data_IF_786932374011
#
_entry.id   IF_786932374011
#
_cell.length_a   1.000
_cell.length_b   1.000
_cell.length_c   1.000
_cell.angle_alpha   90.00
_cell.angle_beta   90.00
_cell.angle_gamma   90.00
#
_symmetry.space_group_name_H-M   'P 1'
#
loop_
_entity.id
_entity.type
_entity.pdbx_description
1 polymer ?
#
# COMPACT_ATOMS: atom_id res chain seq x y z
N UNK A 1 -6.08 6.96 27.51
CA UNK A 1 -5.80 7.40 25.95
C UNK A 1 -6.57 9.11 25.87
N UNK A 2 -5.04 10.14 25.62
CA UNK A 2 -5.53 11.63 25.55
C UNK A 2 -6.63 12.01 24.45
N UNK A 3 -7.66 12.59 25.03
CA UNK A 3 -8.76 12.51 23.47
C UNK A 3 -8.35 14.14 22.55
N UNK A 4 -9.04 13.72 21.35
CA UNK A 4 -8.74 15.05 20.36
C UNK A 4 -8.67 16.58 21.27
N UNK A 5 -9.87 16.26 22.25
CA UNK A 5 -10.32 17.81 22.66
C UNK A 5 -9.09 17.92 23.35
N UNK A 6 -8.78 17.21 24.28
CA UNK A 6 -7.74 17.65 25.19
C UNK A 6 -5.82 18.02 24.64
N UNK A 7 -5.92 17.07 23.38
CA UNK A 7 -5.04 17.74 22.56
C UNK A 7 -4.92 19.50 21.94
N UNK A 8 -6.18 19.43 21.67
CA UNK A 8 -6.52 20.69 21.45
C UNK A 8 -6.33 21.76 22.53
N UNK A 9 -6.64 21.32 23.54
CA UNK A 9 -6.84 22.45 24.49
C UNK A 9 -5.21 22.32 25.51
N UNK A 10 -4.59 21.44 25.17
CA UNK A 10 -3.18 21.67 25.53
C UNK A 10 -2.53 22.60 24.49
N UNK A 11 -2.58 22.86 23.62
CA UNK A 11 -1.85 23.67 22.04
C UNK A 11 -2.25 24.97 22.43
N UNK A 12 -1.52 25.72 22.96
CA UNK A 12 -1.23 26.88 23.05
C UNK A 12 -1.42 28.14 22.02
N UNK A 13 -2.81 28.91 21.71
CA UNK A 13 -2.65 29.50 20.74
C UNK A 13 -1.65 30.88 21.07
N UNK A 14 -1.15 31.37 21.85
CA UNK A 14 -0.48 31.79 22.28
C UNK A 14 1.40 31.76 21.47
N UNK A 15 2.20 32.47 21.00
CA UNK A 15 3.00 32.26 20.86
C UNK A 15 4.08 33.52 21.21
N UNK A 16 5.41 33.52 21.79
CA UNK A 16 6.30 34.52 22.36
C UNK A 16 6.15 35.81 21.01
N UNK A 17 6.15 36.86 20.71
CA UNK A 17 6.90 37.98 19.98
C UNK A 17 7.89 38.51 20.63
N UNK A 18 8.83 38.44 19.60
CA UNK A 18 10.72 39.47 20.22
C UNK A 18 10.32 40.78 20.06
N UNK A 19 10.90 41.15 21.00
CA UNK A 19 10.86 42.85 20.33
C UNK A 19 12.45 43.14 20.96
N UNK A 20 12.66 44.55 20.67
CA UNK A 20 14.06 45.09 20.88
C UNK A 20 13.81 44.85 22.19
N UNK A 21 14.96 44.93 23.30
CA UNK A 21 14.94 45.15 24.38
C UNK A 21 14.75 43.87 25.57
N UNK A 22 14.00 43.06 25.20
CA UNK A 22 13.36 42.07 25.30
C UNK A 22 14.31 41.32 25.91
N UNK A 23 14.15 40.86 27.51
CA UNK A 23 15.28 40.01 28.20
C UNK A 23 15.08 38.23 27.80
N UNK A 24 16.00 38.28 27.44
CA UNK A 24 16.19 36.63 26.96
C UNK A 24 16.61 35.98 28.23
N UNK A 25 15.43 35.38 29.17
CA UNK A 25 15.48 34.54 30.47
C UNK A 25 15.32 32.95 29.78
N UNK A 26 15.98 32.37 30.66
CA UNK A 26 16.24 30.42 30.58
C UNK A 26 14.00 30.18 30.76
N UNK A 27 13.45 31.12 32.07
CA UNK A 27 11.42 30.93 31.65
C UNK A 27 11.52 31.69 30.34
N UNK A 28 11.97 32.43 29.68
CA UNK A 28 11.41 33.11 28.23
C UNK A 28 11.63 32.18 27.08
N UNK A 29 13.14 31.69 27.04
CA UNK A 29 13.56 30.36 26.08
C UNK A 29 12.46 29.04 26.26
N UNK A 30 12.08 28.87 27.26
CA UNK A 30 11.54 27.31 27.77
C UNK A 30 10.16 27.57 27.43
N UNK A 31 9.34 28.93 27.51
CA UNK A 31 8.23 29.55 27.38
C UNK A 31 8.07 29.46 25.50
N UNK A 32 9.03 29.65 24.65
CA UNK A 32 9.24 29.72 23.18
C UNK A 32 9.18 28.31 23.12
N UNK A 33 10.62 27.21 23.92
CA UNK A 33 10.47 26.28 22.90
C UNK A 33 9.54 25.05 23.47
N UNK A 34 8.61 25.58 24.67
CA UNK A 34 7.54 24.81 24.65
C UNK A 34 5.96 24.96 23.64
N UNK A 35 5.66 25.91 23.52
CA UNK A 35 5.06 26.65 22.56
C UNK A 35 5.38 25.16 21.44
N UNK A 36 6.69 25.46 20.66
CA UNK A 36 7.28 24.41 19.56
C UNK A 36 6.89 22.90 19.73
N UNK A 37 7.24 22.12 20.98
CA UNK A 37 7.21 20.90 21.44
C UNK A 37 5.85 20.74 21.04
N UNK A 38 4.56 21.47 21.60
CA UNK A 38 3.28 21.28 22.09
C UNK A 38 2.41 21.17 20.52
N UNK A 39 3.02 22.24 20.12
CA UNK A 39 2.65 22.18 18.67
C UNK A 39 2.83 21.08 17.51
N UNK A 40 4.14 20.57 17.64
CA UNK A 40 4.86 19.59 16.86
C UNK A 40 3.79 18.26 17.69
N UNK A 41 3.70 18.31 18.76
CA UNK A 41 2.99 16.65 19.96
C UNK A 41 1.64 17.01 18.92
N UNK A 42 0.98 17.94 18.99
CA UNK A 42 -0.72 17.92 18.36
C UNK A 42 -0.17 17.86 16.89
N UNK A 43 0.20 18.12 16.49
CA UNK A 43 0.31 18.30 14.92
C UNK A 43 0.84 16.38 14.39
N UNK A 44 1.20 16.17 15.25
CA UNK A 44 1.88 14.31 14.94
C UNK A 44 0.46 13.69 15.43
N UNK A 45 -0.07 14.10 16.94
CA UNK A 45 -1.00 12.89 17.50
C UNK A 45 -2.19 13.41 16.46
N UNK A 46 -2.70 14.63 15.53
CA UNK A 46 -3.63 14.25 15.22
C UNK A 46 -3.99 14.50 13.63
N UNK A 47 -2.60 14.45 13.13
CA UNK A 47 -2.57 13.94 11.29
C UNK A 47 -1.86 13.10 11.16
N UNK A 48 -1.47 12.50 12.21
CA UNK A 48 -0.83 11.04 12.17
C UNK A 48 -1.42 9.65 12.81
N UNK A 49 -1.61 10.48 13.89
CA UNK A 49 -2.20 9.64 15.23
C UNK A 49 -1.11 8.59 15.50
N UNK A 50 -1.56 7.72 16.41
CA UNK A 50 -0.45 6.95 17.19
C UNK A 50 -0.01 5.55 16.60
N UNK A 51 1.07 5.17 16.44
CA UNK A 51 1.83 4.31 15.59
C UNK A 51 2.78 4.18 15.06
N UNK A 52 3.04 3.22 14.51
CA UNK A 52 4.70 2.94 14.15
C UNK A 52 5.16 3.74 12.72
N UNK A 53 5.59 4.68 12.44
CA UNK A 53 6.05 5.74 11.41
C UNK A 53 6.76 4.64 10.29
N UNK A 54 8.05 4.09 10.69
CA UNK A 54 8.63 3.39 10.09
C UNK A 54 9.68 2.33 10.89
N UNK A 55 10.17 1.78 10.76
CA UNK A 55 11.01 0.37 11.26
C UNK A 55 10.34 -0.33 12.08
N UNK A 56 11.00 -0.53 13.28
CA UNK A 56 10.70 -1.12 14.51
C UNK A 56 10.28 -2.67 14.43
N UNK A 57 10.95 -3.23 13.67
CA UNK A 57 10.30 -4.77 13.18
C UNK A 57 10.78 -5.35 14.71
N UNK A 58 9.65 -6.81 14.97
CA UNK A 58 10.53 -7.35 16.20
C UNK A 58 10.86 -8.91 15.50
N UNK A 59 11.97 -9.05 15.64
CA UNK A 59 12.62 -10.89 15.57
C UNK A 59 13.23 -11.49 16.58
N UNK A 60 12.67 -12.70 16.53
CA UNK A 60 13.07 -13.44 17.49
C UNK A 60 14.70 -13.93 17.51
N UNK A 61 15.43 -14.09 18.49
CA UNK A 61 16.55 -14.22 18.55
C UNK A 61 16.92 -15.65 17.80
N UNK A 62 18.56 -15.69 17.62
CA UNK A 62 18.74 -16.79 16.68
C UNK A 62 20.14 -17.22 17.50
N UNK A 63 20.09 -18.25 17.97
CA UNK A 63 19.09 -19.25 18.05
C UNK A 63 18.10 -18.75 19.28
N UNK A 64 16.91 -19.21 18.92
CA UNK A 64 15.61 -19.15 19.63
C UNK A 64 15.65 -18.82 20.98
N UNK A 65 15.79 -18.23 22.10
CA UNK A 65 15.63 -18.45 23.40
C UNK A 65 14.34 -17.07 23.97
N UNK A 66 14.03 -16.86 24.96
CA UNK A 66 13.63 -15.48 25.78
C UNK A 66 13.49 -14.42 25.33
N UNK A 67 14.18 -13.89 24.03
CA UNK A 67 14.98 -13.30 23.71
C UNK A 67 14.37 -12.39 22.40
N UNK A 68 14.15 -10.90 22.16
CA UNK A 68 13.16 -10.52 20.93
C UNK A 68 14.63 -9.23 20.47
N UNK A 69 15.04 -9.16 19.48
CA UNK A 69 15.52 -8.10 18.80
C UNK A 69 14.23 -6.99 18.38
N UNK A 70 14.55 -6.08 18.50
CA UNK A 70 13.97 -4.07 17.94
C UNK A 70 14.87 -4.07 17.25
N UNK A 71 14.52 -3.72 16.02
CA UNK A 71 15.02 -2.96 14.82
C UNK A 71 14.78 -1.79 15.18
N UNK A 72 15.89 -1.48 14.14
CA UNK A 72 15.88 0.45 14.44
C UNK A 72 14.82 1.23 13.56
N UNK A 73 13.83 2.37 13.95
CA UNK A 73 12.59 2.83 13.59
C UNK A 73 12.03 4.16 14.06
N UNK A 74 10.80 4.40 14.23
CA UNK A 74 10.26 5.74 14.90
C UNK A 74 8.81 5.31 14.88
N UNK A 75 8.59 5.83 16.20
CA UNK A 75 7.10 5.31 16.04
C UNK A 75 6.16 6.96 16.91
N UNK A 76 4.93 7.12 16.97
CA UNK A 76 4.02 8.14 17.54
C UNK A 76 3.31 7.51 18.38
N UNK A 77 3.73 7.98 19.72
CA UNK A 77 2.87 8.16 21.08
C UNK A 77 1.92 8.36 20.71
N UNK A 78 0.59 7.74 21.72
CA UNK A 78 -0.69 8.22 21.92
C UNK A 78 -1.13 9.74 22.03
N UNK A 79 -0.28 10.51 22.87
CA UNK A 79 0.22 11.82 22.99
C UNK A 79 0.99 12.74 22.17
N UNK A 80 1.20 11.96 21.24
CA UNK A 80 1.75 12.59 19.64
C UNK A 80 3.11 12.81 20.07
N UNK A 81 4.02 11.95 20.97
CA UNK A 81 5.60 12.42 21.20
C UNK A 81 5.86 11.29 20.30
N UNK A 82 7.04 11.52 19.49
CA UNK A 82 8.21 11.08 18.54
C UNK A 82 8.92 10.20 19.37
N UNK A 83 9.23 8.55 19.32
CA UNK A 83 9.97 7.77 19.67
C UNK A 83 10.74 7.22 18.77
N UNK A 84 12.22 7.56 18.97
CA UNK A 84 12.89 7.02 17.91
C UNK A 84 14.05 5.55 18.70
N UNK A 85 14.09 4.73 17.87
CA UNK A 85 14.92 3.68 18.41
C UNK A 85 16.22 3.59 17.31
N UNK A 86 17.19 4.20 17.57
CA UNK A 86 18.49 4.53 16.50
C UNK A 86 18.98 3.53 16.22
N UNK A 87 19.17 2.75 17.19
CA UNK A 87 19.88 0.83 17.37
C UNK A 87 19.43 -0.01 17.47
N UNK A 88 19.66 -1.56 16.88
CA UNK A 88 18.36 -2.67 17.73
C UNK A 88 18.88 -2.74 18.99
N UNK A 89 17.88 -3.28 19.70
CA UNK A 89 17.40 -3.07 21.31
C UNK A 89 16.79 -4.44 21.17
N UNK A 90 17.81 -5.19 22.18
CA UNK A 90 17.90 -6.59 22.82
C UNK A 90 16.48 -6.28 24.08
N UNK A 91 15.30 -6.87 24.03
CA UNK A 91 14.48 -7.13 25.05
C UNK A 91 14.25 -8.53 25.53
N UNK A 92 14.58 -8.91 26.68
CA UNK A 92 14.10 -10.27 27.46
C UNK A 92 13.01 -10.66 27.80
N UNK A 93 12.20 -11.05 27.19
CA UNK A 93 10.42 -11.15 28.01
C UNK A 93 11.03 -12.06 29.11
N UNK A 94 12.08 -12.28 29.68
CA UNK A 94 11.47 -12.96 31.32
C UNK A 94 10.63 -14.30 31.38
N UNK A 95 10.46 -14.62 32.57
CA UNK A 95 9.78 -15.81 32.85
C UNK A 95 8.25 -16.01 32.97
N UNK A 96 8.01 -14.68 32.47
CA UNK A 96 6.55 -14.63 32.09
C UNK A 96 5.69 -15.45 31.35
N UNK A 97 4.46 -16.08 31.73
CA UNK A 97 3.35 -16.72 31.25
C UNK A 97 2.23 -16.20 31.08
N UNK A 98 1.42 -16.42 29.61
CA UNK A 98 0.37 -16.59 29.05
C UNK A 98 0.70 -15.47 27.65
N UNK A 99 -0.12 -14.10 27.89
CA UNK A 99 0.06 -13.01 26.92
C UNK A 99 0.23 -12.11 27.09
N UNK A 100 1.57 -11.70 26.25
CA UNK A 100 2.27 -10.31 26.65
C UNK A 100 2.53 -9.76 25.61
N UNK A 101 1.89 -7.99 26.23
CA UNK A 101 2.04 -7.45 24.50
C UNK A 101 3.73 -6.64 24.98
N UNK A 102 3.85 -6.29 24.15
CA UNK A 102 5.05 -5.74 23.92
C UNK A 102 5.16 -4.49 23.33
N UNK A 103 5.71 -2.97 24.30
CA UNK A 103 5.56 -2.12 24.30
C UNK A 103 6.28 -0.77 24.07
N UNK A 104 6.81 0.12 22.99
CA UNK A 104 7.46 0.88 22.78
C UNK A 104 7.16 2.03 23.58
N UNK A 105 7.55 3.09 24.91
CA UNK A 105 6.97 4.28 25.16
C UNK A 105 7.87 5.33 25.37
N UNK A 106 7.63 6.47 25.33
CA UNK A 106 8.49 7.92 25.20
C UNK A 106 8.62 8.02 26.79
N UNK A 107 10.11 8.67 27.00
CA UNK A 107 10.39 8.74 28.41
C UNK A 107 11.83 10.40 27.68
N UNK A 108 11.96 11.45 29.03
CA UNK A 108 12.56 12.53 28.96
C UNK A 108 13.58 12.35 29.91
N UNK A 109 14.92 12.28 29.77
CA UNK A 109 15.79 11.90 30.42
C UNK A 109 16.08 13.06 31.64
N UNK A 110 16.65 12.92 33.18
CA UNK A 110 16.55 14.17 33.50
C UNK A 110 17.56 15.16 33.40
N UNK A 111 17.54 16.62 33.63
CA UNK A 111 18.75 17.23 32.45
C UNK A 111 20.01 17.01 32.99
N UNK A 112 21.34 16.53 32.29
CA UNK A 112 22.22 16.30 32.22
C UNK A 112 23.42 17.26 31.79
N UNK A 113 24.45 17.31 32.54
CA UNK A 113 26.20 18.34 32.44
C UNK A 113 26.39 17.38 31.53
N UNK A 114 26.91 18.37 29.97
CA UNK A 114 27.61 17.81 29.37
C UNK A 114 28.92 19.04 28.99
N UNK A 115 29.94 18.79 28.26
CA UNK A 115 30.81 19.47 28.50
C UNK A 115 31.35 19.39 26.63
N UNK A 116 30.99 20.13 25.79
CA UNK A 116 30.76 21.07 24.89
C UNK A 116 32.24 21.30 24.34
N UNK A 117 33.34 20.90 23.82
CA UNK A 117 34.39 21.59 23.34
C UNK A 117 34.99 23.54 23.08
N UNK A 118 33.72 22.93 22.54
CA UNK A 118 33.75 24.63 21.26
C UNK A 118 32.84 25.57 22.17
N UNK A 119 31.40 25.27 23.32
CA UNK A 119 30.01 25.59 23.63
C UNK A 119 30.67 25.95 24.81
N UNK A 120 31.31 24.87 25.64
CA UNK A 120 30.88 24.99 26.99
C UNK A 120 30.23 24.10 27.70
N UNK A 121 30.31 24.01 29.22
CA UNK A 121 29.17 22.97 29.84
C UNK A 121 27.64 23.58 29.64
N UNK A 122 26.95 22.65 29.62
CA UNK A 122 25.37 22.79 29.11
C UNK A 122 24.44 21.99 29.70
N UNK A 123 23.46 22.17 30.40
CA UNK A 123 21.69 20.92 30.40
C UNK A 123 21.69 20.40 29.41
N UNK A 124 21.55 19.31 29.25
CA UNK A 124 20.93 19.05 28.25
C UNK A 124 19.50 17.85 28.78
N UNK A 125 18.40 17.47 28.09
CA UNK A 125 17.49 16.65 27.92
C UNK A 125 17.17 15.61 26.75
N UNK A 126 17.50 14.60 27.24
CA UNK A 126 17.36 13.47 25.95
C UNK A 126 16.23 13.03 25.78
N UNK A 127 15.78 12.91 23.99
CA UNK A 127 14.73 11.92 24.22
C UNK A 127 15.30 10.39 24.77
N UNK A 128 13.89 9.79 25.05
CA UNK A 128 14.48 8.26 25.76
C UNK A 128 13.33 7.17 25.78
N UNK A 129 13.65 5.71 25.21
CA UNK A 129 12.70 5.23 25.10
C UNK A 129 12.44 4.04 26.13
N UNK A 130 11.10 3.79 26.65
CA UNK A 130 11.11 2.02 27.31
C UNK A 130 10.77 1.00 26.47
N UNK A 131 11.12 0.18 27.04
CA UNK A 131 10.34 -1.26 25.90
C UNK A 131 9.98 -1.93 27.18
N UNK A 132 9.00 -2.48 27.25
CA UNK A 132 8.66 -3.05 28.30
C UNK A 132 7.08 -4.10 27.74
N UNK A 133 7.07 -5.79 28.56
CA UNK A 133 6.30 -5.74 28.14
C UNK A 133 5.04 -6.24 29.43
N UNK A 134 4.28 -6.34 28.86
CA UNK A 134 2.97 -6.43 30.24
C UNK A 134 2.15 -7.40 29.84
N UNK A 135 1.22 -8.17 30.68
CA UNK A 135 0.05 -8.84 30.66
C UNK A 135 -1.46 -7.69 30.12
N UNK A 136 -2.09 -7.98 29.26
CA UNK A 136 -2.86 -7.23 28.37
C UNK A 136 -4.11 -6.14 29.23
N UNK A 137 -3.98 -6.73 30.84
CA UNK A 137 -4.84 -5.69 31.22
C UNK A 137 -4.39 -4.17 31.55
N UNK A 138 -3.28 -3.83 31.07
CA UNK A 138 -2.59 -2.69 31.82
C UNK A 138 -2.40 -1.60 30.48
N UNK A 139 -3.36 -0.56 30.09
CA UNK A 139 -3.52 0.81 29.19
C UNK A 139 -1.88 1.15 29.22
N UNK A 140 -1.22 1.30 28.35
CA UNK A 140 0.28 1.59 28.59
C UNK A 140 0.04 2.62 27.32
N UNK A 141 0.50 4.12 27.68
CA UNK A 141 0.45 4.98 27.08
C UNK A 141 1.85 4.80 26.04
N UNK A 142 1.80 4.01 25.16
CA UNK A 142 2.54 3.40 24.26
C UNK A 142 2.33 3.01 23.05
N UNK A 143 3.51 2.20 22.20
CA UNK A 143 3.02 1.74 20.53
C UNK A 143 3.32 0.43 20.61
N UNK A 144 2.14 -0.46 20.75
CA UNK A 144 1.80 -1.85 20.49
C UNK A 144 3.53 -2.25 19.55
N UNK A 145 4.12 -3.02 19.72
CA UNK A 145 4.97 -3.84 18.90
C UNK A 145 5.05 -4.81 18.07
N UNK A 146 4.26 -5.81 18.80
CA UNK A 146 4.51 -7.17 19.06
C UNK A 146 3.56 -7.91 20.60
N UNK A 147 2.93 -8.88 20.15
CA UNK A 147 2.57 -9.88 20.95
C UNK A 147 3.54 -11.28 21.02
N UNK A 148 3.19 -11.73 22.42
CA UNK A 148 3.48 -13.39 22.52
C UNK A 148 2.31 -13.89 23.60
N UNK A 149 2.18 -15.12 23.10
CA UNK A 149 1.66 -15.96 24.03
C UNK A 149 2.06 -17.18 24.33
N UNK A 150 2.96 -16.66 25.54
CA UNK A 150 4.07 -17.49 26.02
C UNK A 150 4.09 -19.17 27.00
N UNK A 151 3.99 -20.20 26.09
CA UNK A 151 2.90 -21.60 26.79
C UNK A 151 4.06 -21.84 27.96
N UNK A 152 5.31 -21.25 28.60
CA UNK A 152 6.25 -21.65 30.05
C UNK A 152 6.90 -20.05 29.75
N UNK A 153 7.74 -19.59 31.00
CA UNK A 153 8.12 -18.78 31.79
C UNK A 153 9.69 -19.28 30.37
N UNK A 154 9.69 -20.79 30.36
CA UNK A 154 10.89 -21.16 29.68
C UNK A 154 10.91 -21.09 28.46
N UNK A 155 9.92 -21.02 27.74
CA UNK A 155 9.45 -21.42 26.46
C UNK A 155 10.56 -20.36 25.28
N UNK A 156 11.27 -20.96 24.32
CA UNK A 156 11.94 -20.10 23.37
C UNK A 156 10.84 -19.77 22.12
N UNK A 157 11.11 -18.46 21.70
CA UNK A 157 10.33 -17.47 20.95
C UNK A 157 11.06 -17.41 19.78
N UNK A 158 9.57 -17.93 18.78
CA UNK A 158 10.37 -18.17 17.48
C UNK A 158 10.00 -16.52 16.46
N UNK A 159 10.21 -16.22 15.60
CA UNK A 159 8.89 -15.55 14.39
C UNK A 159 7.92 -17.22 13.88
N UNK A 160 6.59 -16.35 13.65
CA UNK A 160 5.59 -17.17 13.28
C UNK A 160 5.80 -17.67 11.76
N UNK A 161 5.57 -18.92 11.65
CA UNK A 161 5.78 -19.44 10.50
C UNK A 161 4.44 -19.33 9.52
N UNK A 162 3.62 -19.00 10.15
CA UNK A 162 2.47 -18.50 9.49
C UNK A 162 1.75 -17.33 10.48
N UNK A 163 2.19 -16.12 9.75
CA UNK A 163 2.49 -14.79 10.51
C UNK A 163 0.20 -13.77 10.45
N UNK A 164 -0.49 -15.23 10.14
CA UNK A 164 -1.95 -14.53 10.04
C UNK A 164 -2.30 -15.13 11.38
N UNK A 165 -1.73 -16.66 12.01
CA UNK A 165 -2.15 -17.61 12.97
C UNK A 165 -0.72 -17.53 13.62
N UNK A 166 -0.19 -17.13 14.26
CA UNK A 166 0.68 -17.60 14.84
C UNK A 166 0.32 -18.43 16.21
N UNK A 167 0.94 -19.76 16.44
CA UNK A 167 0.98 -20.32 17.31
C UNK A 167 1.32 -19.62 18.89
N UNK A 168 1.20 -20.57 19.94
CA UNK A 168 1.90 -20.20 21.43
C UNK A 168 3.52 -20.28 20.90
N UNK A 169 4.18 -19.70 21.82
CA UNK A 169 5.80 -19.34 21.73
C UNK A 169 6.40 -18.66 20.43
N UNK A 170 5.27 -17.96 19.34
CA UNK A 170 5.52 -16.81 17.95
C UNK A 170 5.32 -15.70 18.68
N UNK A 171 6.22 -15.30 17.54
CA UNK A 171 6.04 -13.44 17.62
C UNK A 171 4.56 -13.36 16.86
N UNK A 172 3.28 -12.37 17.63
CA UNK A 172 2.54 -12.04 16.69
C UNK A 172 2.27 -10.51 16.60
N UNK A 173 2.34 -10.11 15.56
CA UNK A 173 2.89 -8.70 14.50
C UNK A 173 1.67 -8.14 14.14
N UNK A 174 0.92 -9.06 13.96
CA UNK A 174 -0.73 -8.57 13.31
C UNK A 174 -1.08 -7.26 13.73
N UNK A 175 -1.32 -6.98 15.54
CA UNK A 175 -1.76 -5.59 15.74
C UNK A 175 -0.59 -4.08 16.01
N UNK A 176 0.17 -4.65 15.17
CA UNK A 176 1.50 -3.21 14.74
C UNK A 176 0.20 -2.39 13.77
N UNK A 177 0.17 -1.25 14.80
CA UNK A 177 -0.45 -0.12 14.02
C UNK A 177 0.47 0.63 12.81
N UNK A 178 0.68 0.63 11.97
CA UNK A 178 1.45 1.31 11.06
C UNK A 178 0.82 2.61 10.53
N UNK A 179 1.66 3.68 10.61
CA UNK A 179 0.91 5.35 10.29
C UNK A 179 1.90 6.25 9.74
N UNK A 180 1.19 7.02 8.91
CA UNK A 180 2.16 7.95 8.56
C UNK A 180 1.28 7.87 7.11
N UNK A 181 1.59 8.87 5.98
CA UNK A 181 1.21 9.39 4.94
C UNK A 181 2.02 8.24 3.75
N UNK A 182 1.27 7.12 3.75
CA UNK A 182 1.75 6.06 2.54
C UNK A 182 1.75 6.65 1.75
N UNK A 183 2.77 7.02 0.86
CA UNK A 183 2.87 7.78 -0.40
C UNK A 183 1.80 6.94 -1.23
N UNK A 184 0.48 7.23 -1.43
CA UNK A 184 -0.50 6.70 -2.55
C UNK A 184 0.24 6.23 -3.95
N UNK A 185 0.60 4.77 -4.39
CA UNK A 185 1.18 4.86 -5.59
C UNK A 185 0.35 5.58 -6.37
N UNK A 186 1.66 6.10 -7.44
CA UNK A 186 0.97 6.80 -8.65
C UNK A 186 0.71 5.74 -10.13
N UNK A 187 -0.05 5.69 -10.19
CA UNK A 187 -0.40 4.93 -11.78
C UNK A 187 -1.03 5.69 -13.15
N UNK A 188 0.25 5.69 -14.23
CA UNK A 188 -0.67 6.14 -15.20
C UNK A 188 -0.96 5.00 -16.17
N UNK A 189 -2.33 5.45 -16.74
CA UNK A 189 -2.88 4.26 -17.48
C UNK A 189 -3.40 5.04 -18.94
N UNK A 190 -2.73 4.17 -19.76
CA UNK A 190 -2.74 4.67 -20.87
C UNK A 190 -3.38 4.40 -22.04
N UNK A 191 -4.92 4.57 -22.95
CA UNK A 191 -5.52 3.47 -23.61
C UNK A 191 -5.32 3.75 -25.07
N UNK A 192 -4.66 2.64 -25.51
CA UNK A 192 -4.27 2.75 -27.12
C UNK A 192 -5.49 1.59 -28.08
N UNK A 193 -5.94 2.20 -28.65
CA UNK A 193 -8.01 2.03 -29.92
C UNK A 193 -6.70 1.44 -30.88
N UNK A 194 -6.97 -0.41 -31.41
CA UNK A 194 -6.47 -0.72 -33.11
C UNK A 194 -7.34 -1.74 -33.43
N UNK A 195 -7.73 -1.07 -35.27
CA UNK A 195 -8.42 -1.90 -35.28
C UNK A 195 -10.15 -1.57 -35.59
N UNK A 196 -10.21 -0.58 -35.35
CA UNK A 196 -11.38 0.24 -36.32
C UNK A 196 -12.43 1.43 -36.37
N UNK A 197 -12.63 2.07 -36.66
CA UNK A 197 -13.62 3.03 -36.70
C UNK A 197 -14.08 3.94 -35.77
N UNK A 198 -13.44 4.98 -35.27
CA UNK A 198 -13.73 5.84 -33.65
C UNK A 198 -15.28 5.97 -33.52
N UNK A 199 -15.63 4.77 -33.33
CA UNK A 199 -17.30 5.11 -32.58
C UNK A 199 -17.75 4.94 -31.74
N UNK A 200 -16.91 4.38 -30.49
CA UNK A 200 -17.19 4.23 -29.10
C UNK A 200 -15.63 4.10 -28.33
N UNK A 201 -15.83 5.02 -27.57
CA UNK A 201 -14.39 5.38 -26.79
C UNK A 201 -14.82 4.71 -25.15
N UNK A 202 -14.03 4.27 -24.78
CA UNK A 202 -14.12 3.40 -23.51
C UNK A 202 -14.18 4.18 -22.07
N UNK A 203 -15.70 5.19 -21.88
CA UNK A 203 -15.97 6.19 -20.87
C UNK A 203 -15.39 5.50 -19.33
N UNK A 204 -15.70 4.17 -19.18
CA UNK A 204 -15.55 3.12 -18.06
C UNK A 204 -14.19 3.28 -17.22
N UNK A 205 -12.97 3.53 -18.30
CA UNK A 205 -11.66 3.17 -17.38
C UNK A 205 -11.46 4.85 -16.60
N UNK A 206 -12.76 5.70 -17.12
CA UNK A 206 -12.65 7.02 -16.14
C UNK A 206 -13.38 7.16 -15.12
N UNK A 207 -14.16 6.02 -15.01
CA UNK A 207 -14.85 5.69 -13.50
C UNK A 207 -14.59 4.86 -12.89
N UNK A 208 -13.41 3.89 -13.40
CA UNK A 208 -12.12 2.91 -12.83
C UNK A 208 -11.58 3.94 -12.28
N UNK A 209 -11.07 4.92 -12.64
CA UNK A 209 -9.94 6.16 -11.97
C UNK A 209 -10.46 6.91 -11.00
N UNK A 210 -11.95 7.17 -11.03
CA UNK A 210 -12.12 8.05 -10.28
C UNK A 210 -13.09 6.78 -8.95
N UNK A 211 -13.22 5.96 -9.32
CA UNK A 211 -13.67 4.58 -7.69
C UNK A 211 -12.34 4.77 -7.18
N UNK A 212 -10.94 4.31 -7.88
CA UNK A 212 -9.79 3.99 -6.99
C UNK A 212 -9.31 5.43 -6.35
N UNK A 213 -9.47 6.71 -6.75
CA UNK A 213 -9.03 7.27 -5.79
C UNK A 213 -9.98 7.82 -5.05
N UNK A 214 -11.32 7.72 -5.13
CA UNK A 214 -12.16 7.78 -3.99
C UNK A 214 -11.67 6.40 -3.06
N UNK A 215 -11.40 5.23 -3.16
CA UNK A 215 -11.20 4.33 -2.34
C UNK A 215 -10.00 4.71 -1.47
N UNK A 216 -9.22 5.67 -2.26
CA UNK A 216 -7.68 6.06 -1.54
C UNK A 216 -6.64 5.46 -1.59
N UNK A 217 -6.36 4.21 -2.27
CA UNK A 217 -4.99 2.94 -2.16
C UNK A 217 -4.35 3.45 -3.38
N UNK A 218 -4.77 4.19 -4.25
CA UNK A 218 -4.14 4.42 -5.49
C UNK A 218 -4.39 5.19 -6.07
N UNK A 219 -3.48 6.68 -6.72
CA UNK A 219 -3.52 7.72 -7.66
C UNK A 219 -3.46 7.15 -8.90
N UNK A 220 -4.52 7.39 -10.06
CA UNK A 220 -4.99 6.55 -11.19
C UNK A 220 -5.02 8.06 -11.85
N UNK A 221 -3.90 8.50 -12.83
CA UNK A 221 -4.17 9.05 -14.21
C UNK A 221 -4.42 8.39 -15.51
N UNK A 222 -5.58 8.73 -16.04
CA UNK A 222 -5.59 7.99 -17.65
C UNK A 222 -5.51 8.82 -18.86
N UNK A 223 -4.91 8.63 -19.54
CA UNK A 223 -4.76 9.60 -20.70
C UNK A 223 -5.23 8.27 -22.04
N UNK A 224 -6.20 8.93 -22.91
CA UNK A 224 -6.70 8.47 -23.92
C UNK A 224 -6.40 8.43 -25.76
N UNK A 225 -6.63 7.27 -25.86
CA UNK A 225 -5.91 7.68 -27.60
C UNK A 225 -4.16 8.20 -27.47
N UNK A 226 -3.38 7.20 -26.87
CA UNK A 226 -2.48 6.99 -26.72
C UNK A 226 -1.92 6.08 -27.80
N UNK A 227 -0.55 6.57 -28.56
CA UNK A 227 -0.01 6.44 -29.34
C UNK A 227 1.27 5.02 -29.13
N UNK A 228 1.31 3.87 -29.87
CA UNK A 228 2.79 3.18 -29.38
C UNK A 228 4.10 3.63 -29.14
N UNK A 229 4.56 4.68 -29.49
CA UNK A 229 5.45 5.31 -29.31
C UNK A 229 5.68 5.57 -27.54
N UNK A 230 4.63 6.14 -27.14
CA UNK A 230 4.70 6.91 -25.91
C UNK A 230 4.49 5.81 -24.77
N UNK A 231 4.00 4.75 -24.86
CA UNK A 231 4.17 3.15 -24.27
C UNK A 231 4.93 3.36 -22.67
N UNK A 232 6.16 3.57 -23.00
CA UNK A 232 7.32 3.92 -21.67
C UNK A 232 6.64 4.95 -21.01
N UNK A 233 6.10 5.71 -20.95
CA UNK A 233 5.57 6.70 -20.20
C UNK A 233 4.60 5.98 -18.94
N UNK A 234 3.77 5.10 -19.71
CA UNK A 234 2.57 4.19 -18.72
C UNK A 234 2.96 2.95 -17.72
N UNK A 235 2.57 3.08 -16.70
CA UNK A 235 2.44 1.85 -15.81
C UNK A 235 1.81 0.60 -16.49
N UNK A 236 0.25 1.38 -16.93
CA UNK A 236 -0.27 -0.03 -17.50
C UNK A 236 -0.51 1.00 -19.27
N UNK A 237 -0.70 0.19 -20.15
CA UNK A 237 -1.17 0.54 -21.17
C UNK A 237 -2.57 -0.50 -21.52
N UNK A 238 -3.61 -0.33 -21.70
CA UNK A 238 -5.00 -0.90 -21.96
C UNK A 238 -5.23 -0.86 -23.68
N UNK A 239 -5.01 -1.65 -24.28
CA UNK A 239 -5.19 -1.97 -25.78
C UNK A 239 -6.53 -2.67 -26.17
N UNK A 240 -6.80 -1.53 -26.81
CA UNK A 240 -8.92 -2.00 -27.21
C UNK A 240 -8.69 -2.39 -28.73
N UNK A 241 -8.47 -3.52 -28.99
CA UNK A 241 -8.72 -4.35 -30.15
C UNK A 241 -10.12 -4.41 -30.55
N UNK A 242 -10.50 -2.93 -31.51
CA UNK A 242 -12.13 -3.06 -32.43
C UNK A 242 -11.56 -3.78 -33.28
N UNK A 243 -12.71 -4.16 -34.27
CA UNK A 243 -12.29 -4.50 -35.86
C UNK A 243 -11.06 -5.48 -35.81
N UNK A 244 -10.37 -5.45 -37.23
CA UNK A 244 -9.66 -6.27 -37.59
C UNK A 244 -8.59 -5.70 -37.09
N UNK A 245 -7.44 -6.70 -36.61
CA UNK A 245 -5.89 -6.18 -35.53
C UNK A 245 -4.89 -6.47 -37.59
N UNK A 246 -4.24 -5.26 -37.64
CA UNK A 246 -2.87 -5.18 -38.42
C UNK A 246 -1.89 -5.25 -37.25
N UNK A 247 -1.19 -5.81 -37.27
CA UNK A 247 0.44 -6.02 -36.58
C UNK A 247 1.49 -5.26 -37.31
N UNK A 248 2.32 -4.66 -37.15
CA UNK A 248 2.89 -3.13 -38.12
C UNK A 248 4.36 -3.61 -36.60
N UNK A 249 5.20 -3.29 -37.77
CA UNK A 249 6.75 -3.93 -36.67
C UNK A 249 7.21 -2.66 -36.28
N UNK A 250 6.74 -1.47 -36.29
CA UNK A 250 6.41 -0.90 -35.28
C UNK A 250 5.85 -1.03 -33.90
N UNK A 251 4.81 -1.21 -34.02
CA UNK A 251 3.83 -1.43 -32.51
C UNK A 251 4.50 -3.16 -32.19
N UNK A 252 5.09 -3.81 -32.23
CA UNK A 252 5.83 -5.14 -32.23
C UNK A 252 6.79 -4.79 -31.16
N UNK A 253 8.13 -4.00 -31.71
CA UNK A 253 9.25 -3.19 -31.03
C UNK A 253 8.90 -2.57 -29.97
N UNK A 254 7.83 -1.55 -29.89
CA UNK A 254 7.51 -1.07 -28.94
C UNK A 254 6.81 -1.87 -27.77
N UNK A 255 6.17 -2.48 -28.03
CA UNK A 255 4.98 -3.94 -26.85
C UNK A 255 6.13 -4.53 -26.40
N UNK A 256 7.08 -4.90 -27.23
CA UNK A 256 8.33 -5.63 -26.72
C UNK A 256 8.96 -4.88 -25.81
N UNK A 257 9.60 -3.40 -26.32
CA UNK A 257 10.34 -2.74 -25.34
C UNK A 257 9.99 -2.38 -24.02
N UNK A 258 8.38 -2.22 -23.98
CA UNK A 258 7.53 -1.95 -23.24
C UNK A 258 7.45 -2.96 -21.64
N UNK A 259 7.40 -3.92 -22.48
CA UNK A 259 7.34 -5.24 -21.37
C UNK A 259 8.31 -5.74 -20.89
N UNK A 260 9.99 -5.53 -21.84
CA UNK A 260 10.66 -5.91 -21.06
C UNK A 260 10.75 -4.76 -20.11
N UNK A 261 10.68 -3.38 -19.74
CA UNK A 261 10.89 -2.25 -19.02
C UNK A 261 9.87 -2.55 -18.19
N UNK A 262 9.39 -3.76 -17.50
CA UNK A 262 8.10 -4.14 -16.68
C UNK A 262 6.90 -3.93 -16.82
N UNK A 263 6.78 -3.08 -18.02
CA UNK A 263 5.23 -2.69 -18.32
C UNK A 263 3.86 -4.01 -18.18
N UNK A 264 2.73 -3.15 -18.15
CA UNK A 264 1.70 -3.91 -18.07
C UNK A 264 1.00 -3.49 -19.23
N UNK A 265 0.59 -4.51 -20.30
CA UNK A 265 -0.36 -4.51 -20.93
C UNK A 265 -1.72 -5.58 -20.68
N UNK A 266 -2.69 -4.47 -20.54
CA UNK A 266 -4.13 -5.10 -20.69
C UNK A 266 -5.08 -5.26 -21.63
N UNK A 267 -5.60 -6.37 -22.60
CA UNK A 267 -6.01 -6.45 -23.49
C UNK A 267 -7.34 -6.51 -23.50
N UNK A 268 -8.29 -6.03 -24.34
CA UNK A 268 -9.72 -6.43 -24.80
C UNK A 268 -9.76 -6.56 -26.22
N UNK A 269 -10.66 -7.24 -26.31
CA UNK A 269 -11.09 -7.39 -27.98
C UNK A 269 -12.64 -7.27 -27.81
N UNK A 270 -12.96 -6.11 -29.10
CA UNK A 270 -14.41 -5.81 -29.17
C UNK A 270 -14.72 -5.59 -30.44
N UNK A 271 -15.18 -6.57 -30.84
CA UNK A 271 -15.17 -6.98 -31.86
C UNK A 271 -16.96 -7.00 -32.09
N UNK A 272 -17.55 -6.42 -33.55
CA UNK A 272 -18.41 -6.84 -34.12
C UNK A 272 -19.70 -7.71 -33.98
N UNK A 273 -18.49 -9.29 -34.21
CA UNK A 273 -18.91 -10.26 -34.44
C UNK A 273 -18.72 -11.43 -33.70
N UNK A 274 -19.00 -12.58 -33.42
CA UNK A 274 -18.04 -13.83 -32.74
C UNK A 274 -17.21 -14.07 -33.95
N UNK A 275 -17.03 -14.21 -34.92
CA UNK A 275 -16.12 -14.70 -36.15
C UNK A 275 -15.03 -13.84 -36.31
N UNK A 276 -15.19 -12.21 -36.11
CA UNK A 276 -14.19 -11.12 -36.24
C UNK A 276 -13.37 -11.57 -34.79
N UNK A 277 -13.99 -11.72 -33.83
CA UNK A 277 -13.52 -12.22 -32.20
C UNK A 277 -12.44 -13.15 -32.42
N UNK A 278 -12.77 -14.16 -33.21
CA UNK A 278 -12.02 -15.52 -32.90
C UNK A 278 -10.76 -14.63 -33.94
N UNK A 279 -11.16 -14.07 -35.00
CA UNK A 279 -10.05 -13.48 -36.32
C UNK A 279 -9.18 -12.74 -35.63
N UNK A 280 -9.27 -11.61 -34.74
CA UNK A 280 -8.60 -10.78 -34.07
C UNK A 280 -7.31 -11.50 -33.24
N UNK A 281 -8.49 -12.01 -32.47
CA UNK A 281 -7.63 -12.74 -31.03
C UNK A 281 -6.50 -13.67 -31.72
N UNK A 282 -7.04 -14.55 -33.34
CA UNK A 282 -5.83 -15.44 -33.10
C UNK A 282 -4.61 -15.06 -33.92
N UNK A 283 -4.64 -13.55 -34.67
CA UNK A 283 -3.64 -12.59 -34.85
C UNK A 283 -2.96 -12.00 -33.62
N UNK A 284 -3.60 -11.90 -32.32
CA UNK A 284 -2.97 -10.97 -31.60
C UNK A 284 -2.30 -12.60 -30.75
N UNK A 285 -2.86 -13.06 -30.95
CA UNK A 285 -1.88 -14.45 -29.69
C UNK A 285 -0.99 -14.87 -30.72
N UNK A 286 -0.80 -15.22 -32.55
CA UNK A 286 0.30 -15.04 -33.75
C UNK A 286 1.27 -14.02 -32.67
N UNK A 287 0.91 -12.53 -32.55
CA UNK A 287 1.54 -11.49 -32.29
C UNK A 287 2.55 -11.84 -30.83
N UNK A 288 1.77 -12.39 -30.15
CA UNK A 288 2.29 -12.51 -28.52
C UNK A 288 3.26 -13.72 -28.86
N UNK A 289 3.18 -14.66 -29.62
CA UNK A 289 4.41 -15.78 -29.54
C UNK A 289 5.53 -15.74 -30.30
N UNK A 290 5.01 -14.54 -31.25
CA UNK A 290 5.99 -14.10 -31.93
C UNK A 290 7.34 -13.16 -31.36
N UNK A 291 6.99 -12.63 -29.94
CA UNK A 291 7.66 -12.42 -29.13
C UNK A 291 7.92 -13.43 -27.79
N UNK A 292 7.65 -14.41 -27.47
CA UNK A 292 7.74 -15.47 -27.12
C UNK A 292 7.41 -15.89 -25.94
N UNK A 293 5.69 -14.79 -25.52
CA UNK A 293 5.13 -14.91 -24.55
C UNK A 293 3.94 -15.61 -25.27
N UNK A 294 3.56 -16.86 -23.69
CA UNK A 294 2.39 -17.42 -24.11
C UNK A 294 1.47 -17.55 -22.58
N UNK A 295 0.47 -16.90 -23.22
CA UNK A 295 -0.73 -16.62 -21.99
C UNK A 295 -1.92 -17.95 -21.55
N UNK A 296 -1.72 -18.17 -20.22
CA UNK A 296 -1.83 -19.34 -19.41
C UNK A 296 -3.58 -18.68 -18.89
N UNK A 297 -4.59 -19.44 -18.66
CA UNK A 297 -5.39 -19.27 -17.20
C UNK A 297 -4.75 -18.68 -16.00
N UNK A 298 -5.08 -17.55 -15.63
CA UNK A 298 -4.98 -16.81 -14.36
C UNK A 298 -5.21 -17.46 -13.24
N UNK A 299 -4.10 -18.37 -12.38
CA UNK A 299 -4.36 -19.13 -11.06
C UNK A 299 -5.04 -18.75 -10.31
N UNK A 300 -5.39 -19.43 -9.26
CA UNK A 300 -6.10 -19.11 -8.12
C UNK A 300 -5.55 -18.50 -7.30
N UNK A 301 -4.06 -18.25 -6.94
CA UNK A 301 -3.24 -17.52 -6.48
C UNK A 301 -2.69 -16.48 -6.97
N UNK A 302 -2.39 -15.94 -8.04
CA UNK A 302 -2.25 -15.19 -9.06
C UNK A 302 -2.30 -13.80 -8.09
N UNK A 303 -1.47 -12.73 -8.03
CA UNK A 303 -2.01 -11.43 -7.74
C UNK A 303 -3.25 -10.88 -8.11
N UNK A 304 -3.76 -11.12 -9.51
CA UNK A 304 -5.23 -10.81 -10.11
C UNK A 304 -6.07 -11.23 -9.28
N UNK A 305 -6.08 -11.92 -8.86
CA UNK A 305 -7.15 -12.31 -7.86
C UNK A 305 -6.86 -12.30 -6.50
N UNK A 306 -5.87 -12.33 -5.54
CA UNK A 306 -5.25 -11.87 -4.58
C UNK A 306 -5.35 -10.78 -3.94
N UNK A 307 -4.84 -9.91 -5.10
CA UNK A 307 -4.31 -8.40 -4.18
C UNK A 307 -4.43 -6.85 -5.12
N UNK A 308 -5.11 -5.67 -4.22
CA UNK A 308 -5.73 -6.44 -2.61
C UNK A 308 -6.69 -6.54 -2.45
N UNK A 309 -7.67 -6.81 -3.62
CA UNK A 309 -8.47 -7.50 -3.42
C UNK A 309 -9.01 -9.27 -3.76
N UNK A 310 -9.29 -9.76 -2.57
CA UNK A 310 -9.70 -11.34 -2.98
C UNK A 310 -10.71 -11.71 -4.14
N UNK A 311 -10.33 -12.45 -4.99
CA UNK A 311 -11.24 -13.64 -5.90
C UNK A 311 -11.28 -14.77 -5.77
N UNK A 312 -12.09 -15.41 -5.22
CA UNK A 312 -12.49 -16.52 -6.52
C UNK A 312 -12.47 -16.99 -7.62
N UNK A 313 -12.38 -16.02 -8.96
CA UNK A 313 -12.60 -16.01 -10.14
C UNK A 313 -12.39 -14.51 -10.44
N UNK A 314 -12.19 -14.43 -11.75
CA UNK A 314 -12.08 -12.68 -12.30
C UNK A 314 -13.70 -12.88 -12.15
N UNK A 315 -14.42 -11.22 -11.95
CA UNK A 315 -15.17 -11.12 -12.21
C UNK A 315 -15.90 -10.55 -13.22
N UNK A 316 -16.55 -11.19 -14.23
CA UNK A 316 -16.85 -11.13 -15.40
C UNK A 316 -18.62 -10.34 -15.83
N UNK A 317 -18.71 -9.73 -16.32
CA UNK A 317 -20.40 -9.30 -16.33
C UNK A 317 -21.09 -10.50 -16.97
N UNK A 318 -22.02 -10.69 -15.97
CA UNK A 318 -23.37 -11.92 -16.27
C UNK A 318 -24.27 -11.48 -17.76
N UNK A 319 -23.49 -11.96 -19.24
CA UNK A 319 -24.42 -12.16 -19.76
C UNK A 319 -25.15 -13.53 -20.14
N UNK A 320 -26.50 -13.22 -20.23
CA UNK A 320 -27.36 -13.94 -20.85
C UNK A 320 -26.92 -14.97 -21.80
N UNK A 321 -26.63 -16.42 -22.01
CA UNK A 321 -25.33 -17.26 -22.91
C UNK A 321 -25.67 -17.20 -24.45
N UNK A 322 -26.78 -16.30 -24.47
CA UNK A 322 -27.33 -16.80 -25.94
C UNK A 322 -26.21 -15.34 -26.90
N UNK A 323 -25.53 -14.51 -26.64
CA UNK A 323 -25.16 -13.06 -27.02
C UNK A 323 -23.83 -13.49 -27.07
N UNK A 324 -22.99 -14.54 -25.96
CA UNK A 324 -21.51 -14.15 -25.85
C UNK A 324 -20.98 -15.39 -26.41
N UNK A 325 -20.41 -14.83 -27.72
CA UNK A 325 -18.91 -15.33 -28.37
C UNK A 325 -18.07 -15.95 -27.56
N UNK A 326 -18.26 -17.28 -27.35
CA UNK A 326 -17.20 -17.60 -26.10
C UNK A 326 -17.61 -17.63 -24.61
N UNK A 327 -16.98 -18.55 -23.70
CA UNK A 327 -16.89 -18.14 -22.18
C UNK A 327 -16.42 -16.96 -22.29
N UNK A 328 -16.17 -16.44 -20.96
CA UNK A 328 -15.67 -15.28 -20.48
C UNK A 328 -14.10 -16.09 -20.09
N UNK A 329 -12.94 -15.93 -20.19
CA UNK A 329 -11.75 -16.08 -20.12
C UNK A 329 -10.54 -14.66 -19.27
N UNK A 330 -9.84 -14.99 -18.73
CA UNK A 330 -8.93 -14.11 -17.91
C UNK A 330 -7.82 -15.11 -18.22
N UNK A 331 -6.55 -14.38 -19.09
CA UNK A 331 -5.59 -15.22 -19.38
C UNK A 331 -4.09 -14.05 -19.18
N UNK A 332 -2.95 -14.25 -18.46
CA UNK A 332 -1.73 -13.90 -18.04
C UNK A 332 -0.66 -14.40 -18.56
N UNK A 333 0.72 -13.70 -19.19
CA UNK A 333 1.64 -13.79 -19.21
C UNK A 333 2.58 -13.07 -19.54
N UNK A 334 3.54 -13.42 -19.27
CA UNK A 334 4.62 -11.80 -19.20
C UNK A 334 4.33 -11.02 -18.86
N UNK A 335 3.31 -10.58 -18.00
CA UNK A 335 2.58 -8.62 -17.85
C UNK A 335 1.77 -8.66 -19.40
N UNK A 336 1.63 -9.06 -19.97
CA UNK A 336 0.50 -9.30 -20.65
C UNK A 336 -0.97 -10.13 -19.75
N UNK A 337 -2.00 -8.92 -19.67
CA UNK A 337 -3.09 -9.96 -19.29
C UNK A 337 -4.12 -9.43 -20.48
N UNK A 338 -4.95 -10.76 -20.90
CA UNK A 338 -5.86 -10.91 -22.04
C UNK A 338 -7.14 -11.03 -21.06
N UNK A 339 -8.39 -10.28 -21.68
CA UNK A 339 -9.60 -10.45 -21.01
C UNK A 339 -10.53 -10.68 -22.03
N UNK A 340 -11.52 -10.91 -21.80
CA UNK A 340 -13.19 -11.27 -22.89
C UNK A 340 -13.63 -10.53 -21.89
N UNK A 341 -13.86 -10.25 -20.67
CA UNK A 341 -14.71 -9.91 -20.02
C UNK A 341 -15.20 -8.58 -19.70
N UNK A 342 -15.14 -7.48 -21.39
CA UNK A 342 -15.03 -6.45 -21.58
C UNK A 342 -15.28 -5.44 -20.03
N UNK A 343 -14.45 -5.60 -19.19
CA UNK A 343 -14.29 -4.22 -18.38
C UNK A 343 -14.48 -2.99 -18.50
N UNK A 344 -12.99 -2.72 -19.58
CA UNK A 344 -14.02 -1.38 -20.35
C UNK A 344 -15.27 -0.40 -19.77
N UNK A 345 -16.63 -1.30 -20.51
CA UNK A 345 -17.69 -1.19 -20.22
C UNK A 345 -18.36 -1.58 -19.03
N UNK A 346 -17.88 -2.56 -18.26
CA UNK A 346 -18.35 -2.36 -16.83
C UNK A 346 -18.32 -2.06 -16.14
N UNK A 347 -16.95 -1.24 -15.88
CA UNK A 347 -16.22 -0.04 -14.93
C UNK A 347 -17.53 1.09 -15.89
N UNK A 348 -17.75 0.89 -16.57
CA UNK A 348 -18.53 2.15 -16.83
C UNK A 348 -20.29 2.11 -16.82
N UNK A 349 -20.38 0.71 -15.66
CA UNK A 349 -21.87 0.21 -15.52
C UNK A 349 -22.17 -0.28 -16.78
N UNK A 350 -21.85 -0.54 -17.50
CA UNK A 350 -22.55 -1.00 -19.19
C UNK A 350 -22.38 -2.58 -19.44
N UNK A 351 -23.16 -3.40 -19.48
CA UNK A 351 -23.22 -4.77 -19.85
C UNK A 351 -23.74 -4.48 -21.62
N UNK A 352 -23.42 -5.64 -22.31
CA UNK A 352 -23.40 -6.05 -23.45
C UNK A 352 -25.65 -6.76 -23.06
N UNK A 353 -26.46 -6.64 -23.67
CA UNK A 353 -27.76 -7.27 -23.36
C UNK A 353 -28.45 -7.13 -22.08
N UNK A 354 -27.98 -6.04 -21.00
CA UNK A 354 -28.46 -6.08 -19.54
C UNK A 354 -27.74 -4.66 -18.85
N UNK A 355 -28.11 -4.63 -17.71
CA UNK A 355 -28.16 -3.39 -17.15
C UNK A 355 -27.19 -4.47 -15.82
N UNK A 356 -25.92 -4.10 -15.55
CA UNK A 356 -25.24 -4.91 -14.62
C UNK A 356 -25.61 -4.19 -13.39
N UNK A 357 -25.78 -5.64 -12.45
CA UNK A 357 -25.82 -5.04 -10.70
C UNK A 357 -24.93 -4.09 -10.53
N UNK A 358 -25.50 -3.44 -9.73
CA UNK A 358 -24.24 -2.87 -8.25
C UNK A 358 -23.13 -3.75 -8.20
N UNK A 359 -23.25 -4.77 -7.63
CA UNK A 359 -22.41 -5.86 -7.21
C UNK A 359 -21.01 -6.16 -8.19
N UNK A 360 -21.98 -6.31 -9.61
CA UNK A 360 -20.72 -6.99 -10.44
C UNK A 360 -19.99 -5.39 -10.81
N UNK A 361 -20.34 -4.23 -10.66
CA UNK A 361 -19.42 -2.89 -10.86
C UNK A 361 -18.94 -2.36 -10.06
N UNK A 362 -19.18 -2.94 -8.95
CA UNK A 362 -18.20 -2.57 -7.90
C UNK A 362 -17.02 -3.58 -7.56
N UNK A 363 -17.43 -4.92 -8.22
CA UNK A 363 -16.06 -6.24 -8.16
C UNK A 363 -15.41 -5.87 -9.47
N UNK A 364 -15.85 -5.49 -10.67
CA UNK A 364 -15.14 -4.79 -11.62
C UNK A 364 -13.98 -3.88 -11.18
N UNK A 365 -14.46 -2.90 -10.61
CA UNK A 365 -13.58 -1.77 -10.00
C UNK A 365 -12.90 -2.36 -9.14
N UNK A 366 -12.79 -3.40 -8.21
CA UNK A 366 -12.10 -4.10 -7.07
C UNK A 366 -11.11 -4.87 -7.89
N UNK A 367 -11.57 -5.83 -9.17
CA UNK A 367 -10.48 -6.16 -9.79
C UNK A 367 -9.55 -5.21 -10.37
N UNK A 368 -10.06 -4.03 -10.85
CA UNK A 368 -9.91 -3.18 -11.55
C UNK A 368 -8.32 -2.33 -11.12
N UNK A 369 -8.16 -2.77 -9.41
CA UNK A 369 -7.22 -2.36 -8.56
C UNK A 369 -6.48 -3.10 -8.39
N UNK A 370 -6.96 -4.52 -8.15
CA UNK A 370 -5.47 -5.53 -8.26
C UNK A 370 -4.66 -5.52 -9.99
N UNK A 371 -5.77 -5.17 -10.83
CA UNK A 371 -4.76 -4.91 -12.18
C UNK A 371 -4.00 -4.03 -11.94
N UNK A 372 -4.35 -2.57 -11.70
CA UNK A 372 -3.33 -1.51 -11.31
C UNK A 372 -2.27 -2.15 -10.45
N UNK A 373 -2.49 -2.58 -9.18
CA UNK A 373 -1.58 -3.31 -8.24
C UNK A 373 -0.38 -4.24 -8.92
N UNK A 374 -1.05 -4.95 -9.49
CA UNK A 374 0.38 -5.97 -10.57
C UNK A 374 0.76 -4.89 -10.91
N UNK A 375 0.40 -3.99 -12.15
CA UNK A 375 1.01 -3.58 -13.14
C UNK A 375 2.65 -2.53 -12.11
N UNK A 376 1.61 -1.72 -10.99
CA UNK A 376 2.57 -0.85 -10.56
C UNK A 376 4.06 -1.77 -9.81
N UNK A 377 3.72 -2.91 -9.41
CA UNK A 377 4.41 -4.42 -8.61
C UNK A 377 5.67 -4.38 -9.78
N UNK A 378 5.37 -4.69 -11.24
CA UNK A 378 6.03 -5.04 -12.19
C UNK A 378 7.35 -4.17 -12.86
N UNK A 379 6.54 -2.62 -12.22
CA UNK A 379 7.30 -1.65 -12.85
C UNK A 379 8.55 -1.09 -11.40
N UNK A 380 7.92 -1.37 -10.40
CA UNK A 380 9.35 -1.40 -9.48
C UNK A 380 10.33 -2.40 -9.15
N UNK A 381 10.12 -3.76 -10.38
CA UNK A 381 11.23 -4.43 -10.07
C UNK A 381 12.04 -3.78 -11.51
#
# INVERSE_FOLDING_TARGET
>A
MTTKSEILQNCSLKRLHPTDGMAVTAKVWAEAHAYHRLRQQAHLALVHGAGILSGLEVIASDPPDSTVYILPGSAISPDGELIIVPEPVTYNLGAAEGELLLWLTYAESQPRLESDPEAGERFYVHSQFGVEAQPIAVPVNGVELARVRRSAGSAAITDADNKEYPFPDELDLRFRQEIGVTRKPAARLGICYLGGEAGVRDVGVQALARALRHAGHVSLWVDLEIAPPDFGAYTLVYLVIQGALQVEAELLNTLYAYLQAGGTLFVEIVPATAEKMAASEAVFFEMLNSLGISLEPVKADHPLLTSPQLFAAPPFCETSPAESSGAPRLLEGDGVVFSRGNYGRLWGGQCAGSMPTRASIRASHEWGENLVAYALRRRAK
#
